data_IF_845379797462
#
_entry.id   IF_845379797462
#
_cell.length_a   1.000
_cell.length_b   1.000
_cell.length_c   1.000
_cell.angle_alpha   90.00
_cell.angle_beta   90.00
_cell.angle_gamma   90.00
#
_symmetry.space_group_name_H-M   'P 1'
#
loop_
_entity.id
_entity.type
_entity.pdbx_description
1 polymer ?
#
# COMPACT_ATOMS: atom_id res chain seq x y z
N UNK A 1 -2.58 22.02 -1.23
CA UNK A 1 -3.76 21.15 -0.53
C UNK A 1 -3.30 19.59 -1.01
N UNK A 2 -2.63 19.07 -0.33
CA UNK A 2 -1.83 17.66 -0.53
C UNK A 2 -2.05 16.69 0.22
N UNK A 3 -2.62 16.82 1.87
CA UNK A 3 -2.89 15.55 3.08
C UNK A 3 -4.11 15.06 1.70
N UNK A 4 -4.92 15.06 0.69
CA UNK A 4 -6.34 14.81 0.19
C UNK A 4 -5.73 13.75 -0.60
N UNK A 5 -4.93 13.69 -1.31
CA UNK A 5 -3.78 12.91 -2.57
C UNK A 5 -3.48 11.43 -1.94
N UNK A 6 -2.40 11.65 -1.32
CA UNK A 6 -2.08 10.24 -0.41
C UNK A 6 -3.08 9.71 0.48
N UNK A 7 -3.99 10.43 1.13
CA UNK A 7 -5.42 9.53 1.85
C UNK A 7 -5.99 8.67 0.82
N UNK A 8 -6.45 9.40 -0.21
CA UNK A 8 -6.97 8.61 -1.56
C UNK A 8 -6.15 7.40 -2.24
N UNK A 9 -4.91 8.11 -2.30
CA UNK A 9 -4.28 6.75 -2.97
C UNK A 9 -3.98 5.79 -2.61
N UNK A 10 -3.28 5.80 -0.74
CA UNK A 10 -3.59 4.40 0.18
C UNK A 10 -5.22 4.05 0.61
N UNK A 11 -5.86 4.54 0.49
CA UNK A 11 -7.57 3.68 0.23
C UNK A 11 -7.51 2.81 -1.15
N UNK A 12 -7.24 3.34 -2.08
CA UNK A 12 -7.62 2.53 -3.35
C UNK A 12 -6.39 1.45 -3.56
N UNK A 13 -4.94 1.69 -2.95
CA UNK A 13 -3.77 0.44 -3.25
C UNK A 13 -4.35 -0.28 -1.59
N UNK A 14 -4.80 0.19 -0.81
CA UNK A 14 -5.72 -1.23 0.36
C UNK A 14 -7.19 -1.69 -0.16
N UNK A 15 -7.28 -1.21 -1.05
CA UNK A 15 -8.62 -1.45 -1.29
C UNK A 15 -8.77 -2.96 -2.41
N UNK A 16 -7.26 -2.35 -3.46
CA UNK A 16 -6.82 -3.43 -4.74
C UNK A 16 -6.11 -4.69 -4.03
N UNK A 17 -5.37 -5.01 -3.15
CA UNK A 17 -4.67 -5.61 -2.50
C UNK A 17 -4.83 -5.93 -0.82
N UNK A 18 -5.71 -5.26 -0.26
CA UNK A 18 -6.21 -6.12 1.12
C UNK A 18 -7.78 -6.01 1.11
N UNK A 19 -8.39 -6.10 -0.06
CA UNK A 19 -9.73 -5.91 -0.11
C UNK A 19 -9.89 -7.63 0.46
N UNK A 20 -9.79 -8.36 0.29
CA UNK A 20 -10.63 -9.83 0.65
C UNK A 20 -9.56 -10.46 1.94
N UNK A 21 -8.89 -9.25 2.36
CA UNK A 21 -8.08 -9.98 3.76
C UNK A 21 -6.87 -11.09 3.70
N UNK A 22 -7.01 -11.75 2.35
CA UNK A 22 -5.98 -12.40 1.94
C UNK A 22 -4.92 -12.30 0.84
N UNK A 23 -3.89 -12.06 0.86
CA UNK A 23 -2.70 -11.28 0.44
C UNK A 23 -1.88 -12.52 -0.25
N UNK A 24 -1.90 -12.46 -1.45
CA UNK A 24 -1.12 -13.76 -1.73
C UNK A 24 0.67 -13.05 -2.03
N UNK A 25 1.36 -14.53 -2.10
CA UNK A 25 2.77 -13.57 -2.58
C UNK A 25 2.94 -13.10 -4.01
N UNK A 26 2.20 -13.66 -4.37
CA UNK A 26 2.58 -12.86 -6.28
C UNK A 26 1.29 -11.68 -6.45
N UNK A 27 0.61 -11.39 -5.46
CA UNK A 27 0.35 -9.92 -5.40
C UNK A 27 0.67 -9.06 -4.09
N UNK A 28 1.81 -9.93 -3.50
CA UNK A 28 2.42 -8.86 -2.08
C UNK A 28 3.54 -7.83 -2.93
N UNK A 29 4.41 -8.63 -4.17
CA UNK A 29 5.37 -8.01 -4.73
C UNK A 29 4.83 -6.92 -5.50
N UNK A 30 3.77 -7.29 -6.51
CA UNK A 30 3.00 -6.14 -6.97
C UNK A 30 2.40 -4.99 -5.99
N UNK A 31 2.13 -5.30 -4.52
CA UNK A 31 1.77 -3.95 -3.47
C UNK A 31 2.76 -3.07 -3.46
N UNK A 32 3.91 -4.12 -3.54
CA UNK A 32 5.22 -3.35 -2.80
C UNK A 32 5.56 -2.60 -3.84
N UNK A 33 5.70 -2.66 -5.25
CA UNK A 33 5.71 -1.98 -6.39
C UNK A 33 5.36 -0.53 -6.00
N UNK A 34 3.67 -1.21 -6.15
CA UNK A 34 2.64 -0.06 -6.55
C UNK A 34 2.88 0.80 -5.33
N UNK A 35 3.36 0.60 -3.85
CA UNK A 35 3.80 1.93 -3.11
C UNK A 35 4.79 1.97 -3.29
N UNK A 36 5.80 1.52 -3.73
CA UNK A 36 7.10 2.35 -4.03
C UNK A 36 6.86 3.52 -5.26
N UNK A 37 6.19 2.77 -6.00
CA UNK A 37 5.82 4.05 -7.12
C UNK A 37 4.91 5.17 -6.50
N UNK A 38 4.11 5.19 -5.52
CA UNK A 38 3.44 6.43 -5.31
C UNK A 38 4.27 6.82 -4.19
N UNK A 39 5.35 6.38 -3.55
CA UNK A 39 5.86 7.61 -2.89
C UNK A 39 7.01 8.24 -3.86
N UNK A 40 7.70 7.36 -4.93
CA UNK A 40 8.60 8.14 -5.72
C UNK A 40 8.15 9.23 -5.96
N UNK A 41 6.43 9.10 -6.34
CA UNK A 41 6.24 9.84 -7.39
C UNK A 41 5.40 11.23 -6.71
N UNK A 42 5.66 11.06 -5.14
CA UNK A 42 5.53 12.07 -4.10
C UNK A 42 3.66 12.10 -3.94
N UNK A 43 3.14 11.04 -3.94
CA UNK A 43 1.65 11.23 -3.98
C UNK A 43 1.41 11.05 -2.37
N UNK A 44 2.65 9.92 -1.86
CA UNK A 44 2.57 9.78 -0.23
C UNK A 44 3.85 9.81 0.48
N UNK A 45 4.23 9.86 1.47
CA UNK A 45 5.54 9.93 2.39
C UNK A 45 5.92 8.85 2.52
N UNK A 46 7.76 8.60 2.87
CA UNK A 46 8.01 7.71 3.17
C UNK A 46 7.58 6.51 4.41
N UNK A 47 7.06 7.54 5.33
CA UNK A 47 6.07 7.11 6.55
C UNK A 47 4.88 5.92 5.80
N UNK A 48 4.31 7.03 5.13
CA UNK A 48 2.83 6.54 4.49
C UNK A 48 3.07 5.27 3.64
N UNK A 49 4.07 4.86 2.85
CA UNK A 49 4.91 4.05 2.39
C UNK A 49 5.11 2.77 3.50
N UNK A 50 6.10 3.02 4.15
CA UNK A 50 6.06 2.07 5.53
C UNK A 50 4.76 1.29 6.12
N UNK A 51 3.62 2.79 5.89
CA UNK A 51 2.51 2.04 6.63
C UNK A 51 1.95 0.81 6.07
N UNK A 52 1.83 1.61 4.17
CA UNK A 52 1.17 0.83 3.19
C UNK A 52 2.50 -1.09 3.36
N UNK A 53 3.35 -0.97 3.68
CA UNK A 53 4.22 -2.06 3.61
C UNK A 53 4.01 -2.86 5.03
N UNK A 54 3.94 -2.25 5.73
CA UNK A 54 3.30 -3.27 6.84
C UNK A 54 1.97 -3.29 6.96
N UNK A 55 1.01 -3.26 6.45
CA UNK A 55 -0.17 -3.66 6.43
C UNK A 55 -0.46 -4.99 5.03
N UNK A 56 0.91 -4.68 3.84
CA UNK A 56 0.81 -6.10 2.92
C UNK A 56 1.45 -6.68 3.72
N UNK A 57 2.32 -7.00 4.32
CA UNK A 57 3.15 -7.63 5.35
C UNK A 57 2.44 -8.24 6.65
N UNK A 58 1.24 -7.59 6.88
CA UNK A 58 0.43 -8.60 7.95
C UNK A 58 -0.75 -9.34 7.19
N UNK A 59 -0.94 -8.76 6.00
CA UNK A 59 -1.95 -9.29 5.26
C UNK A 59 -1.16 -11.40 5.00
N UNK A 60 0.20 -10.81 4.15
CA UNK A 60 0.55 -11.85 3.58
C UNK A 60 0.95 -13.17 4.96
N UNK A 61 1.49 -12.74 6.50
CA UNK A 61 1.70 -13.35 6.97
C UNK A 61 0.33 -13.72 8.16
N UNK A 62 -0.73 -13.59 7.57
CA UNK A 62 -1.94 -13.82 8.60
C UNK A 62 -1.94 -12.85 9.62
N UNK A 63 -0.93 -12.35 10.25
CA UNK A 63 -0.95 -11.65 11.42
C UNK A 63 -2.32 -10.63 11.60
#
# INVERSE_FOLDING_TARGET
MECKKGTAAMLEWRGRFLGEGILHEEDYDQALRRAEELERSGVISASEWIELVKLANAALLRL
#
